data_IF_383370471466
#
_entry.id   IF_383370471466
#
_cell.length_a   1.000
_cell.length_b   1.000
_cell.length_c   1.000
_cell.angle_alpha   90.00
_cell.angle_beta   90.00
_cell.angle_gamma   90.00
#
_symmetry.space_group_name_H-M   'P 1'
#
loop_
_entity.id
_entity.type
_entity.pdbx_description
1 polymer ?
#
# COMPACT_ATOMS: atom_id res chain seq x y z
N UNK A 1 -8.84 14.37 -21.99
CA UNK A 1 -10.28 14.48 -21.91
C UNK A 1 -10.43 14.44 -20.26
N UNK A 2 -10.22 15.14 -19.47
CA UNK A 2 -10.43 14.94 -17.73
C UNK A 2 -12.02 15.55 -18.20
N UNK A 3 -12.96 13.86 -17.00
CA UNK A 3 -14.09 13.89 -17.22
C UNK A 3 -14.01 14.43 -15.60
N UNK A 4 -14.93 15.49 -15.39
CA UNK A 4 -15.36 16.00 -14.27
C UNK A 4 -16.48 15.11 -13.77
N UNK A 5 -15.99 14.71 -12.63
CA UNK A 5 -17.08 13.89 -11.83
C UNK A 5 -17.77 14.69 -10.67
N UNK A 6 -19.25 14.61 -10.93
CA UNK A 6 -19.71 15.56 -9.88
C UNK A 6 -19.93 15.18 -8.44
N UNK A 7 -19.53 15.92 -6.94
CA UNK A 7 -19.50 15.38 -5.91
C UNK A 7 -20.39 14.03 -5.56
N UNK A 8 -21.99 14.52 -6.30
CA UNK A 8 -23.09 13.73 -6.23
C UNK A 8 -22.63 12.18 -6.45
N UNK A 9 -21.89 12.34 -7.32
CA UNK A 9 -21.75 11.07 -7.99
C UNK A 9 -20.51 9.70 -7.05
N UNK A 10 -19.86 10.70 -6.22
CA UNK A 10 -18.66 10.31 -5.08
C UNK A 10 -19.67 9.09 -4.19
N UNK A 11 -20.77 9.88 -3.78
CA UNK A 11 -21.59 9.02 -2.71
C UNK A 11 -22.08 8.05 -2.99
N UNK A 12 -21.82 7.41 -4.24
CA UNK A 12 -22.29 6.07 -4.64
C UNK A 12 -21.77 5.65 -4.75
N UNK A 13 -20.03 5.45 -3.92
CA UNK A 13 -18.96 5.08 -4.18
C UNK A 13 -18.92 4.62 -2.57
N UNK A 14 -19.94 2.99 -2.28
CA UNK A 14 -19.84 1.96 -1.40
C UNK A 14 -18.12 2.34 -0.35
N UNK A 15 -18.09 3.03 0.59
CA UNK A 15 -17.16 3.03 1.02
C UNK A 15 -16.56 1.77 1.68
N UNK A 16 -15.30 1.55 1.37
CA UNK A 16 -14.52 0.26 1.54
C UNK A 16 -14.85 -0.13 3.08
N UNK A 17 -15.29 -1.85 3.21
CA UNK A 17 -15.37 -1.70 4.16
C UNK A 17 -13.90 -1.81 4.77
N UNK A 18 -14.35 -1.69 6.41
CA UNK A 18 -13.29 -1.30 7.28
C UNK A 18 -11.70 -3.26 6.94
N UNK A 19 -10.90 -2.77 6.77
CA UNK A 19 -9.86 -3.32 6.57
C UNK A 19 -9.46 -4.02 7.64
N UNK A 20 -10.11 -5.36 7.84
CA UNK A 20 -9.60 -6.27 8.89
C UNK A 20 -8.42 -6.94 8.95
N UNK A 21 -7.54 -6.82 7.89
CA UNK A 21 -6.11 -7.29 8.23
C UNK A 21 -6.30 -8.90 7.64
N UNK A 22 -5.19 -9.45 8.72
CA UNK A 22 -4.96 -10.80 8.75
C UNK A 22 -6.32 -11.54 8.86
N UNK A 23 -7.48 -11.63 9.31
CA UNK A 23 -8.23 -12.18 9.77
C UNK A 23 -9.14 -12.38 8.76
N UNK A 24 -9.11 -11.63 7.39
CA UNK A 24 -9.94 -11.72 6.38
C UNK A 24 -9.67 -13.21 5.82
N UNK A 25 -8.41 -13.83 5.94
CA UNK A 25 -7.44 -14.83 5.41
C UNK A 25 -7.82 -15.88 6.36
N UNK A 26 -7.39 -16.13 7.84
CA UNK A 26 -7.38 -16.59 9.19
C UNK A 26 -8.67 -17.09 9.75
N UNK A 27 -9.40 -15.63 9.64
CA UNK A 27 -11.07 -15.99 10.42
C UNK A 27 -10.69 -16.47 11.76
N UNK A 28 -10.01 -15.88 12.26
CA UNK A 28 -9.45 -16.43 13.92
C UNK A 28 -9.40 -15.26 14.84
N UNK A 29 -10.30 -14.43 15.49
CA UNK A 29 -10.44 -13.15 16.03
C UNK A 29 -9.12 -12.23 16.58
N UNK A 30 -8.01 -13.38 17.15
CA UNK A 30 -6.73 -12.92 17.35
C UNK A 30 -5.65 -12.44 16.62
N UNK A 31 -6.56 -12.52 15.02
CA UNK A 31 -5.81 -11.68 14.13
C UNK A 31 -6.00 -10.61 13.40
N UNK A 32 -7.23 -10.11 13.76
CA UNK A 32 -7.94 -9.00 13.57
C UNK A 32 -6.99 -7.32 13.78
N UNK A 33 -6.87 -6.98 12.53
CA UNK A 33 -5.97 -5.63 12.56
C UNK A 33 -4.61 -6.18 12.69
N UNK A 34 -3.89 -7.08 12.43
CA UNK A 34 -3.05 -7.96 12.37
C UNK A 34 -2.53 -7.95 10.66
N UNK A 35 -1.63 -7.00 10.63
CA UNK A 35 -0.75 -6.66 9.46
C UNK A 35 0.84 -7.07 9.03
N UNK A 36 0.87 -7.58 7.85
CA UNK A 36 2.27 -7.74 7.47
C UNK A 36 3.00 -7.13 7.55
N UNK A 37 4.61 -7.14 8.23
CA UNK A 37 5.48 -6.07 8.65
C UNK A 37 6.17 -6.03 7.03
N UNK A 38 5.72 -4.54 6.27
CA UNK A 38 6.40 -4.18 5.24
C UNK A 38 8.12 -4.19 4.98
N UNK A 39 8.66 -4.13 4.24
CA UNK A 39 9.78 -4.01 3.89
C UNK A 39 10.27 -2.56 4.06
N UNK A 40 11.75 -1.91 4.43
CA UNK A 40 12.04 -0.80 4.45
C UNK A 40 13.30 -0.79 2.82
N UNK A 41 13.14 -1.03 2.31
CA UNK A 41 14.10 -0.89 1.47
C UNK A 41 13.24 -0.23 0.72
N UNK A 42 13.81 0.80 -0.25
CA UNK A 42 12.97 1.99 -1.43
C UNK A 42 12.20 2.96 -0.23
N UNK A 43 11.72 2.24 1.19
CA UNK A 43 10.85 3.13 1.65
C UNK A 43 10.94 4.69 1.46
N UNK A 44 11.32 5.15 1.26
CA UNK A 44 11.79 6.61 0.91
C UNK A 44 11.49 7.10 -0.51
N UNK A 45 9.99 6.32 -1.31
CA UNK A 45 9.73 6.83 -2.75
C UNK A 45 9.10 5.88 -2.69
N UNK A 46 8.33 5.61 -1.43
CA UNK A 46 6.80 4.53 -1.47
C UNK A 46 5.65 5.34 -1.00
N UNK A 47 5.81 6.10 -0.52
CA UNK A 47 4.43 7.34 -0.19
C UNK A 47 3.48 6.78 -1.51
N UNK A 48 2.14 7.10 -0.69
CA UNK A 48 2.07 7.40 0.67
C UNK A 48 2.15 5.63 1.82
N UNK A 49 2.06 6.09 3.06
CA UNK A 49 2.65 5.33 4.07
C UNK A 49 1.05 4.14 4.67
N UNK A 50 1.77 3.31 5.38
CA UNK A 50 1.14 2.50 6.05
C UNK A 50 -0.09 1.78 4.84
N UNK A 51 -1.06 1.00 5.68
CA UNK A 51 -1.97 0.22 4.87
C UNK A 51 -3.05 0.59 3.85
N UNK A 52 -3.73 1.80 4.25
CA UNK A 52 -4.51 3.05 3.99
C UNK A 52 -4.00 3.98 3.37
N UNK A 53 -2.77 4.30 3.54
CA UNK A 53 -2.34 5.50 2.90
C UNK A 53 -2.42 6.62 3.93
N UNK A 54 -2.52 6.53 5.05
CA UNK A 54 -3.10 7.38 6.22
C UNK A 54 -1.67 8.58 6.30
N UNK A 55 -0.33 8.28 6.05
CA UNK A 55 0.63 9.20 5.97
C UNK A 55 1.33 9.56 5.06
N UNK A 56 1.81 10.59 4.59
CA UNK A 56 2.32 11.16 3.39
C UNK A 56 3.72 11.85 3.51
N UNK A 57 4.32 11.52 4.86
CA UNK A 57 5.93 11.61 4.80
C UNK A 57 5.87 10.28 5.84
N UNK A 58 7.59 10.11 5.79
CA UNK A 58 8.58 9.48 6.91
C UNK A 58 8.32 9.98 8.27
N UNK A 59 8.32 10.89 8.32
CA UNK A 59 8.39 12.10 9.72
C UNK A 59 7.05 11.57 10.04
N UNK A 60 6.39 11.57 9.72
CA UNK A 60 4.46 11.36 10.26
C UNK A 60 4.85 9.76 10.78
N UNK A 61 5.09 8.91 9.55
CA UNK A 61 5.56 7.74 10.36
C UNK A 61 5.95 7.42 11.49
N UNK A 62 7.09 7.42 11.48
CA UNK A 62 8.03 8.08 12.68
C UNK A 62 7.28 8.34 14.37
N UNK A 63 6.95 9.96 13.54
CA UNK A 63 6.40 10.48 14.75
C UNK A 63 4.83 9.79 15.57
N UNK A 64 4.17 8.62 14.49
CA UNK A 64 3.34 8.13 15.14
C UNK A 64 3.76 6.60 15.71
N UNK A 65 4.58 5.95 15.71
CA UNK A 65 5.78 5.26 16.22
C UNK A 65 6.00 5.58 17.71
N UNK A 66 6.87 6.86 17.64
CA UNK A 66 7.53 7.82 18.66
C UNK A 66 5.94 7.90 19.58
N UNK A 67 4.89 8.09 19.27
CA UNK A 67 3.88 8.20 20.41
C UNK A 67 3.15 6.84 20.63
N UNK A 68 3.91 5.78 20.76
CA UNK A 68 3.09 4.21 20.49
C UNK A 68 1.88 4.18 19.77
N UNK A 69 1.58 4.85 18.55
CA UNK A 69 0.44 4.32 17.83
C UNK A 69 -0.87 4.56 18.12
N UNK A 70 -1.84 3.87 17.80
CA UNK A 70 -3.59 4.11 18.06
C UNK A 70 -3.23 2.60 19.47
N UNK A 71 -4.00 3.22 20.33
CA UNK A 71 -4.55 2.17 21.63
C UNK A 71 -5.79 1.09 21.00
N UNK A 72 -5.58 -0.25 21.03
CA UNK A 72 -7.15 -0.94 20.99
C UNK A 72 -6.36 -2.36 21.55
N UNK A 73 -7.48 -2.80 21.64
CA UNK A 73 -7.33 -4.36 22.31
C UNK A 73 -6.33 -5.38 21.89
N UNK A 74 -6.32 -5.49 20.76
CA UNK A 74 -5.42 -6.18 20.11
C UNK A 74 -3.77 -5.86 19.68
N UNK A 75 -3.61 -4.62 20.42
CA UNK A 75 -2.48 -3.62 19.92
C UNK A 75 -1.22 -4.69 20.56
N UNK A 76 0.14 -4.65 19.75
CA UNK A 76 1.02 -5.48 20.13
C UNK A 76 1.62 -4.99 21.27
N UNK A 77 2.13 -5.61 22.24
CA UNK A 77 2.64 -5.17 23.65
C UNK A 77 4.18 -4.32 23.24
N UNK A 78 4.74 -4.24 21.98
CA UNK A 78 5.71 -3.89 21.51
C UNK A 78 5.67 -2.56 20.91
N UNK A 79 4.41 -1.99 20.55
CA UNK A 79 4.09 -0.78 20.12
C UNK A 79 4.22 0.31 21.41
N UNK A 80 4.78 0.82 22.06
CA UNK A 80 5.15 1.49 23.22
C UNK A 80 5.83 3.03 22.84
N UNK A 81 5.66 4.21 23.28
CA UNK A 81 6.36 5.48 23.27
C UNK A 81 7.58 5.34 23.76
N UNK A 82 7.98 5.64 22.73
CA UNK A 82 9.81 5.32 22.40
C UNK A 82 10.46 6.60 23.03
N UNK A 83 9.80 7.98 23.35
CA UNK A 83 10.36 9.00 23.79
C UNK A 83 11.78 9.52 23.42
N UNK A 84 11.66 9.75 22.21
CA UNK A 84 12.60 9.59 20.82
C UNK A 84 12.60 11.19 20.79
N UNK A 85 14.27 11.82 20.54
CA UNK A 85 14.22 13.11 20.74
C UNK A 85 13.96 13.40 19.32
N UNK A 86 13.79 14.66 18.86
CA UNK A 86 13.84 15.58 17.79
C UNK A 86 14.69 15.07 16.70
N UNK A 87 16.39 15.13 17.13
CA UNK A 87 17.39 14.85 16.79
C UNK A 87 17.63 13.25 16.27
N UNK A 88 17.23 12.17 17.39
CA UNK A 88 16.85 10.75 17.00
C UNK A 88 15.69 10.63 15.34
N UNK A 89 14.46 11.34 15.91
CA UNK A 89 13.83 11.04 14.61
C UNK A 89 14.29 11.21 13.68
N UNK A 90 15.01 12.91 13.44
CA UNK A 90 15.42 13.39 12.28
C UNK A 90 16.84 11.78 11.81
N UNK A 91 17.24 11.34 12.53
CA UNK A 91 18.08 10.27 11.95
C UNK A 91 18.16 9.31 11.44
N UNK A 92 16.71 8.83 12.12
CA UNK A 92 15.83 7.33 12.03
C UNK A 92 15.49 7.33 10.03
N UNK A 93 14.88 8.67 9.97
CA UNK A 93 14.36 9.01 8.94
C UNK A 93 15.42 9.64 7.87
N UNK A 94 16.60 9.78 8.33
CA UNK A 94 17.47 10.19 7.38
C UNK A 94 18.34 8.51 7.15
N UNK A 95 18.38 7.71 7.96
CA UNK A 95 18.86 5.84 8.26
C UNK A 95 17.85 5.52 6.73
N UNK A 96 16.34 5.98 7.12
CA UNK A 96 15.48 5.27 5.98
C UNK A 96 15.68 5.57 4.52
N UNK A 97 15.94 6.71 4.34
CA UNK A 97 16.75 7.38 3.23
C UNK A 97 17.79 6.69 2.62
N UNK A 98 18.33 6.37 3.56
CA UNK A 98 19.78 5.27 2.86
C UNK A 98 19.57 3.98 2.39
N UNK A 99 18.36 3.25 2.47
CA UNK A 99 17.38 2.26 2.39
C UNK A 99 17.51 2.08 0.71
N UNK A 100 17.36 3.04 -0.31
CA UNK A 100 17.09 3.22 -1.59
C UNK A 100 17.87 2.75 -2.15
N UNK A 101 17.84 1.68 -3.04
CA UNK A 101 18.89 1.30 -4.33
C UNK A 101 18.93 2.72 -5.44
N UNK A 102 20.19 2.85 -6.01
CA UNK A 102 20.69 3.33 -7.05
C UNK A 102 19.85 3.07 -8.44
N UNK A 103 19.87 1.63 -8.27
CA UNK A 103 19.51 1.50 -9.70
C UNK A 103 17.61 1.75 -9.82
N UNK A 104 16.77 2.53 -9.61
CA UNK A 104 15.54 2.50 -9.46
C UNK A 104 15.30 3.03 -10.98
N UNK A 105 16.23 4.28 -11.06
CA UNK A 105 16.04 4.93 -12.98
C UNK A 105 16.05 3.83 -13.89
N UNK A 106 17.12 2.91 -14.25
CA UNK A 106 17.47 1.64 -14.83
C UNK A 106 16.26 0.82 -14.80
N UNK A 107 15.65 0.48 -13.60
CA UNK A 107 14.76 -0.28 -13.20
C UNK A 107 13.23 0.23 -13.76
N UNK A 108 12.98 1.65 -13.78
CA UNK A 108 11.74 1.95 -14.10
C UNK A 108 12.22 2.54 -16.16
N UNK A 109 13.38 2.66 -16.60
CA UNK A 109 13.27 2.89 -17.88
C UNK A 109 13.18 1.19 -18.38
N UNK A 110 13.74 0.41 -18.16
CA UNK A 110 13.58 -1.06 -18.47
C UNK A 110 11.64 -1.85 -18.40
N UNK A 111 11.45 -1.06 -17.36
CA UNK A 111 9.82 -1.44 -17.33
C UNK A 111 8.90 -0.50 -18.53
N UNK A 112 9.37 0.72 -18.85
CA UNK A 112 8.79 1.02 -19.61
C UNK A 112 9.03 0.91 -20.93
N UNK A 113 10.16 0.48 -21.63
CA UNK A 113 10.55 -0.13 -22.58
C UNK A 113 9.82 -1.87 -23.04
N UNK A 114 9.75 -2.14 -21.66
CA UNK A 114 9.13 -3.85 -22.22
C UNK A 114 7.97 -3.29 -22.45
N UNK A 115 7.14 -2.48 -21.86
CA UNK A 115 6.03 -2.16 -22.32
C UNK A 115 5.62 -1.81 -23.83
N UNK A 116 6.34 -0.71 -24.06
CA UNK A 116 6.57 -0.58 -25.65
C UNK A 116 7.05 -2.02 -26.53
N UNK A 117 8.01 -2.88 -26.09
CA UNK A 117 8.36 -4.18 -27.09
C UNK A 117 7.13 -5.18 -26.73
N UNK A 118 6.12 -4.61 -25.69
CA UNK A 118 5.18 -5.80 -25.73
C UNK A 118 3.76 -5.24 -25.30
N UNK A 119 3.21 -4.53 -26.54
CA UNK A 119 2.00 -3.64 -25.84
C UNK A 119 0.46 -4.42 -25.30
N UNK A 120 0.29 -4.11 -24.47
CA UNK A 120 -0.72 -4.89 -23.85
C UNK A 120 -1.88 -5.13 -24.83
N UNK A 121 -2.51 -6.38 -24.80
CA UNK A 121 -3.51 -6.60 -26.32
C UNK A 121 -4.47 -5.82 -25.86
N UNK A 122 -5.14 -4.78 -26.72
CA UNK A 122 -6.29 -4.16 -27.02
C UNK A 122 -7.70 -4.42 -25.99
N UNK A 123 -7.50 -6.13 -26.13
CA UNK A 123 -8.90 -6.95 -25.57
C UNK A 123 -8.04 -7.89 -24.32
N UNK A 124 -9.06 -7.61 -23.00
CA UNK A 124 -8.79 -7.68 -22.05
C UNK A 124 -8.86 -9.50 -22.08
N UNK A 125 -7.58 -10.22 -21.53
CA UNK A 125 -7.54 -11.14 -21.52
C UNK A 125 -8.41 -12.28 -21.14
N UNK A 126 -9.44 -11.63 -20.29
CA UNK A 126 -10.62 -12.62 -19.50
C UNK A 126 -11.58 -12.51 -20.65
N UNK A 127 -11.77 -11.47 -21.70
CA UNK A 127 -12.80 -11.58 -22.58
C UNK A 127 -12.37 -12.92 -23.80
N UNK A 128 -11.31 -13.32 -23.78
CA UNK A 128 -10.70 -14.53 -24.60
C UNK A 128 -11.26 -15.86 -23.79
N UNK A 129 -11.49 -15.95 -22.49
CA UNK A 129 -11.89 -16.64 -21.74
C UNK A 129 -13.40 -16.77 -22.10
N UNK A 130 -14.51 -15.44 -21.99
CA UNK A 130 -16.13 -15.99 -22.03
C UNK A 130 -16.15 -16.47 -23.40
N UNK A 131 -15.39 -16.13 -24.73
CA UNK A 131 -15.53 -16.61 -25.70
C UNK A 131 -15.31 -18.16 -25.97
N UNK A 132 -14.21 -18.59 -25.08
CA UNK A 132 -14.25 -20.28 -25.40
C UNK A 132 -15.12 -20.45 -24.82
N UNK A 133 -15.49 -20.39 -23.29
CA UNK A 133 -17.07 -20.81 -22.63
C UNK A 133 -18.02 -21.15 -23.41
N UNK A 134 -18.56 -19.96 -24.41
CA UNK A 134 -19.52 -19.40 -25.13
C UNK A 134 -19.79 -20.60 -26.27
N UNK A 135 -19.09 -21.40 -26.34
CA UNK A 135 -18.78 -22.65 -27.66
C UNK A 135 -19.39 -23.96 -27.54
N UNK A 136 -19.73 -24.08 -26.46
CA UNK A 136 -20.17 -25.94 -26.24
C UNK A 136 -21.09 -25.77 -24.70
N UNK A 137 -22.38 -25.68 -26.16
CA UNK A 137 -23.69 -25.88 -25.22
C UNK A 137 -24.44 -26.98 -26.32
N UNK A 138 -24.57 -28.19 -26.73
CA UNK A 138 -25.25 -29.13 -26.98
C UNK A 138 -26.93 -28.44 -27.27
#
# INVERSE_FOLDING_TARGET
MFVDVSDEQLDDFEKPLPDVGRYEVTLDPKDRWAYKTPSLRNVAITAPYMHDGAFSTLEAVVEFYNKGGVDNEDKSPLIFPLNLTEEEKADLVAFMKTLTGDNIDALAQDARRARENYPVPKQDPSDFYMESIGNSRP
#
